data_IF_837327186860
#
_entry.id   IF_837327186860
#
_cell.length_a   1.000
_cell.length_b   1.000
_cell.length_c   1.000
_cell.angle_alpha   90.00
_cell.angle_beta   90.00
_cell.angle_gamma   90.00
#
_symmetry.space_group_name_H-M   'P 1'
#
loop_
_entity.id
_entity.type
_entity.pdbx_description
1 polymer ?
#
# COMPACT_ATOMS: atom_id res chain seq x y z
N UNK A 1 9.07 -3.71 -15.40
CA UNK A 1 8.44 -3.23 -14.19
C UNK A 1 7.59 -2.44 -14.68
N UNK A 2 6.28 -1.71 -14.19
CA UNK A 2 5.26 -0.80 -14.71
C UNK A 2 5.88 0.44 -14.35
N UNK A 3 5.01 1.49 -14.63
CA UNK A 3 5.32 2.91 -14.12
C UNK A 3 5.45 2.69 -12.61
N UNK A 4 6.21 3.69 -11.78
CA UNK A 4 5.51 4.31 -10.44
C UNK A 4 3.99 4.76 -9.80
N UNK A 5 3.44 4.90 -10.75
CA UNK A 5 1.70 5.33 -11.10
C UNK A 5 1.26 4.18 -10.30
N UNK A 6 1.89 2.89 -10.83
CA UNK A 6 1.13 1.78 -10.06
C UNK A 6 1.60 1.50 -8.18
N UNK A 7 2.45 2.07 -7.76
CA UNK A 7 2.82 1.52 -6.39
C UNK A 7 1.70 2.72 -5.60
N UNK A 8 2.07 4.51 -6.40
CA UNK A 8 1.75 5.32 -5.53
C UNK A 8 0.11 5.69 -5.95
N UNK A 9 -0.62 5.21 -5.53
CA UNK A 9 -1.76 5.52 -5.99
C UNK A 9 -2.97 6.73 -5.12
N UNK A 10 -3.46 7.43 -5.77
CA UNK A 10 -3.96 8.67 -4.88
C UNK A 10 -5.68 7.93 -4.73
N UNK A 11 -5.90 8.05 -3.71
CA UNK A 11 -7.55 7.13 -3.56
C UNK A 11 -7.78 7.65 -2.17
N UNK A 12 -9.39 6.87 -1.87
CA UNK A 12 -9.75 6.72 -0.73
C UNK A 12 -9.88 5.30 0.04
N UNK A 13 -9.57 4.79 1.24
CA UNK A 13 -9.16 4.00 1.90
C UNK A 13 -10.34 3.43 2.22
N UNK A 14 -10.51 2.18 3.30
CA UNK A 14 -9.70 1.67 3.83
C UNK A 14 -8.47 0.90 3.32
N UNK A 15 -8.99 0.20 2.43
CA UNK A 15 -8.30 -0.83 1.51
C UNK A 15 -7.80 -0.57 -0.19
N UNK A 16 -6.38 -0.72 -0.30
CA UNK A 16 -6.12 -0.76 -1.53
C UNK A 16 -6.86 -2.26 -2.51
N UNK A 17 -6.57 -3.51 -1.68
CA UNK A 17 -7.52 -4.27 -2.58
C UNK A 17 -9.22 -4.48 -2.30
N UNK A 18 -9.00 -4.29 -1.14
CA UNK A 18 -10.85 -4.41 -0.72
C UNK A 18 -11.78 -2.93 -1.09
N UNK A 19 -11.20 -1.82 -1.22
CA UNK A 19 -11.94 -1.11 -1.49
C UNK A 19 -11.53 -0.02 -3.06
N UNK A 20 -10.39 0.46 -2.95
CA UNK A 20 -9.52 1.10 -4.06
C UNK A 20 -10.08 0.16 -5.46
N UNK A 21 -9.41 -0.93 -5.59
CA UNK A 21 -9.84 -2.30 -6.21
C UNK A 21 -11.55 -2.02 -6.93
N UNK A 22 -12.13 -2.40 -5.81
CA UNK A 22 -13.27 -2.71 -6.57
C UNK A 22 -14.15 -1.54 -6.81
N UNK A 23 -13.77 -0.22 -5.99
CA UNK A 23 -14.69 0.59 -6.57
C UNK A 23 -13.96 1.11 -8.20
N UNK A 24 -12.61 0.64 -8.63
CA UNK A 24 -12.30 1.02 -9.88
C UNK A 24 -13.18 0.23 -10.72
N UNK A 25 -13.27 -1.21 -10.50
CA UNK A 25 -13.39 -2.20 -11.29
C UNK A 25 -15.23 -1.76 -11.93
N UNK A 26 -16.08 -0.77 -10.03
CA UNK A 26 -17.10 -0.50 -10.99
C UNK A 26 -17.70 0.78 -11.43
N UNK A 27 -16.48 1.73 -11.53
CA UNK A 27 -16.16 2.66 -12.10
C UNK A 27 -16.37 2.03 -14.07
N UNK A 28 -14.93 1.29 -14.06
CA UNK A 28 -15.23 0.85 -15.55
C UNK A 28 -16.55 0.13 -15.81
N UNK A 29 -16.94 -0.61 -14.79
CA UNK A 29 -18.28 -1.63 -15.17
C UNK A 29 -19.43 -0.35 -15.57
N UNK A 30 -19.82 0.20 -14.86
CA UNK A 30 -20.76 1.42 -14.96
C UNK A 30 -20.27 2.36 -16.18
N UNK A 31 -19.25 2.21 -16.63
CA UNK A 31 -19.12 3.51 -17.90
C UNK A 31 -19.45 2.45 -18.79
N UNK A 32 -19.40 1.22 -18.93
CA UNK A 32 -19.48 0.01 -20.02
C UNK A 32 -21.30 -0.03 -20.28
N UNK A 33 -21.75 0.31 -18.95
CA UNK A 33 -23.28 -0.20 -19.17
C UNK A 33 -24.37 0.96 -18.57
N UNK A 34 -24.04 2.32 -19.36
CA UNK A 34 -24.88 3.52 -18.68
C UNK A 34 -26.36 3.27 -19.10
N UNK A 35 -26.80 1.80 -19.31
CA UNK A 35 -28.19 1.97 -19.87
C UNK A 35 -28.93 0.67 -19.26
N UNK A 36 -27.91 0.15 -17.67
CA UNK A 36 -28.35 -0.92 -17.36
C UNK A 36 -29.61 -0.52 -16.45
N UNK A 37 -30.37 -1.53 -16.13
CA UNK A 37 -31.21 -1.39 -15.22
C UNK A 37 -31.35 -1.75 -13.76
N UNK A 38 -30.35 -2.88 -13.53
CA UNK A 38 -30.29 -3.38 -12.47
C UNK A 38 -28.45 -3.52 -13.10
N UNK A 39 -27.64 -3.84 -11.60
CA UNK A 39 -26.70 -4.27 -11.21
C UNK A 39 -26.63 -5.41 -10.18
N UNK A 40 -25.94 -6.89 -10.38
CA UNK A 40 -25.17 -7.89 -9.40
C UNK A 40 -23.65 -7.57 -9.89
N UNK A 41 -23.40 -7.82 -8.07
CA UNK A 41 -21.86 -8.25 -7.84
C UNK A 41 -21.64 -9.00 -7.27
N UNK A 42 -21.08 -10.51 -7.49
CA UNK A 42 -20.81 -11.40 -6.73
C UNK A 42 -19.45 -11.10 -5.87
N UNK A 43 -18.74 -11.24 -4.53
CA UNK A 43 -17.84 -10.85 -3.95
C UNK A 43 -17.08 -12.65 -3.65
N UNK A 44 -15.86 -12.96 -3.63
CA UNK A 44 -15.54 -14.16 -3.91
C UNK A 44 -14.45 -14.27 -2.64
N UNK A 45 -14.27 -15.20 -1.72
CA UNK A 45 -13.01 -15.73 -1.25
C UNK A 45 -12.50 -14.46 0.13
N UNK A 46 -11.31 -14.27 0.11
CA UNK A 46 -10.96 -12.26 0.60
C UNK A 46 -11.77 -11.71 0.63
N UNK A 47 -12.02 -11.08 -0.57
CA UNK A 47 -12.88 -9.84 -0.46
C UNK A 47 -14.16 -10.23 0.20
N UNK A 48 -15.09 -11.41 -0.03
CA UNK A 48 -15.88 -11.89 0.59
C UNK A 48 -16.25 -11.72 2.30
N UNK A 49 -15.40 -12.47 2.76
CA UNK A 49 -14.57 -12.49 4.09
C UNK A 49 -14.59 -11.26 4.98
N UNK A 50 -13.51 -10.11 4.60
CA UNK A 50 -13.31 -9.28 5.17
C UNK A 50 -13.91 -8.03 4.51
N UNK A 51 -14.63 -8.03 3.48
CA UNK A 51 -15.42 -6.72 2.75
C UNK A 51 -16.43 -5.76 3.40
N UNK A 52 -17.19 -6.37 4.25
CA UNK A 52 -17.73 -5.35 5.06
C UNK A 52 -17.05 -4.31 5.76
N UNK A 53 -15.79 -5.22 6.85
CA UNK A 53 -15.13 -4.15 7.52
C UNK A 53 -14.01 -3.29 6.75
N UNK A 54 -13.65 -3.54 5.15
CA UNK A 54 -12.91 -2.61 4.06
C UNK A 54 -14.23 -2.15 3.28
N UNK A 55 -15.22 -1.81 3.67
CA UNK A 55 -16.42 -1.28 3.16
C UNK A 55 -16.16 -1.42 1.20
N UNK A 56 -15.86 -2.39 1.22
CA UNK A 56 -16.15 -3.42 -0.13
C UNK A 56 -16.91 -2.80 -0.82
N UNK A 57 -18.92 -3.19 -1.08
CA UNK A 57 -19.60 -3.09 -0.73
C UNK A 57 -20.29 -1.59 -1.20
N UNK A 58 -20.24 -1.17 0.01
CA UNK A 58 -19.77 1.16 -0.04
C UNK A 58 -19.55 1.34 -1.34
N UNK A 59 -17.91 0.96 -1.33
CA UNK A 59 -17.36 1.39 -2.44
C UNK A 59 -17.66 1.10 -3.58
N UNK A 60 -18.17 0.03 -3.87
CA UNK A 60 -19.04 -0.55 -5.20
C UNK A 60 -20.66 0.02 -5.52
N UNK A 61 -21.25 0.21 -4.60
CA UNK A 61 -22.39 0.76 -4.63
C UNK A 61 -22.39 2.09 -4.64
N UNK A 62 -21.40 2.38 -3.72
CA UNK A 62 -21.43 4.35 -4.20
C UNK A 62 -21.17 4.79 -5.86
N UNK A 63 -20.54 3.88 -6.60
CA UNK A 63 -20.44 4.24 -8.18
C UNK A 63 -21.77 3.69 -8.79
N UNK A 64 -22.06 2.24 -8.83
CA UNK A 64 -23.11 1.74 -9.58
C UNK A 64 -24.12 2.38 -9.19
N UNK A 65 -24.95 2.31 -8.05
CA UNK A 65 -26.38 3.26 -7.43
C UNK A 65 -26.35 4.65 -8.64
N UNK A 66 -25.33 5.04 -8.95
CA UNK A 66 -25.56 6.33 -9.75
C UNK A 66 -25.92 5.74 -11.31
N UNK A 67 -25.86 5.01 -11.66
CA UNK A 67 -26.81 4.14 -12.89
C UNK A 67 -27.73 3.75 -12.71
N UNK A 68 -27.81 2.64 -12.07
CA UNK A 68 -28.94 1.78 -11.33
C UNK A 68 -29.03 1.21 -10.13
N UNK A 69 -29.74 0.27 -9.58
CA UNK A 69 -29.66 -0.70 -8.53
C UNK A 69 -28.49 -1.52 -8.11
N UNK A 70 -28.53 -2.13 -7.21
CA UNK A 70 -27.16 -2.83 -7.61
C UNK A 70 -27.23 -3.66 -5.84
N UNK A 71 -27.44 -4.95 -6.55
CA UNK A 71 -27.25 -6.21 -5.32
C UNK A 71 -25.82 -6.92 -5.26
N UNK A 72 -25.40 -6.90 -3.61
CA UNK A 72 -24.08 -7.45 -3.28
C UNK A 72 -24.24 -8.92 -2.66
N UNK A 73 -23.55 -9.77 -3.68
CA UNK A 73 -23.65 -11.07 -3.50
C UNK A 73 -22.42 -11.76 -2.81
N UNK A 74 -22.22 -12.48 -1.41
CA UNK A 74 -21.12 -12.57 -0.72
C UNK A 74 -20.98 -13.98 -0.68
N UNK A 75 -20.30 -14.35 -1.24
CA UNK A 75 -19.62 -15.89 -0.91
C UNK A 75 -17.89 -16.30 -0.60
N UNK A 76 -17.94 -16.20 0.72
CA UNK A 76 -16.65 -16.31 0.98
C UNK A 76 -15.89 -17.38 1.31
N UNK A 77 -16.40 -18.40 1.20
CA UNK A 77 -15.92 -20.10 1.21
C UNK A 77 -15.31 -20.59 -0.46
N UNK A 78 -16.06 -19.10 -1.56
CA UNK A 78 -15.61 -19.54 -2.51
C UNK A 78 -14.01 -19.29 -3.19
N UNK A 79 -13.07 -19.52 -3.30
CA UNK A 79 -11.96 -19.33 -4.34
C UNK A 79 -11.79 -19.51 -5.80
N UNK A 80 -11.47 -18.62 -6.44
CA UNK A 80 -11.28 -18.37 -7.44
C UNK A 80 -9.44 -18.44 -8.03
N UNK A 81 -10.28 -19.57 -9.10
CA UNK A 81 -8.55 -19.92 -9.06
C UNK A 81 -7.31 -19.20 -9.40
N UNK A 82 -7.21 -17.95 -10.00
CA UNK A 82 -6.36 -17.07 -10.25
C UNK A 82 -6.06 -15.88 -9.25
N UNK A 83 -6.61 -15.54 -8.49
CA UNK A 83 -6.70 -14.87 -6.96
C UNK A 83 -8.08 -14.96 -6.50
N UNK A 84 -7.17 -14.67 -4.33
CA UNK A 84 -8.29 -14.39 -3.87
C UNK A 84 -9.45 -13.79 -3.54
N UNK A 85 -9.07 -12.49 -4.09
CA UNK A 85 -10.08 -11.45 -4.22
C UNK A 85 -11.05 -11.20 -5.83
N UNK A 86 -11.87 -12.31 -5.96
CA UNK A 86 -12.00 -12.30 -6.68
C UNK A 86 -13.89 -11.56 -7.25
N UNK A 87 -14.24 -10.73 -7.81
CA UNK A 87 -14.90 -9.79 -8.39
C UNK A 87 -15.88 -10.62 -9.78
N UNK A 88 -17.50 -11.07 -9.74
CA UNK A 88 -18.05 -10.74 -10.82
C UNK A 88 -19.29 -10.00 -10.92
N UNK A 89 -18.57 -8.76 -11.80
CA UNK A 89 -19.85 -7.82 -12.41
C UNK A 89 -20.95 -8.72 -13.18
N UNK A 90 -22.28 -7.90 -12.86
CA UNK A 90 -23.35 -8.71 -14.07
C UNK A 90 -24.36 -7.57 -13.97
N UNK A 91 -24.52 -6.69 -15.41
CA UNK A 91 -25.65 -5.73 -15.82
C UNK A 91 -26.58 -6.68 -16.32
N UNK A 92 -28.20 -6.07 -16.45
CA UNK A 92 -29.08 -6.47 -16.41
C UNK A 92 -29.71 -5.67 -17.27
N UNK A 93 -30.69 -5.69 -18.39
CA UNK A 93 -31.68 -4.96 -19.37
C UNK A 93 -32.97 -5.29 -18.17
N UNK A 94 -33.62 -4.91 -19.25
CA UNK A 94 -35.36 -5.09 -18.74
C UNK A 94 -35.42 -7.10 -18.79
N UNK A 95 -34.97 -7.49 -18.76
CA UNK A 95 -35.18 -9.14 -18.55
C UNK A 95 -34.51 -9.91 -17.95
N UNK A 96 -34.53 -10.89 -17.43
CA UNK A 96 -34.15 -12.08 -16.43
C UNK A 96 -33.36 -12.18 -16.59
N UNK A 97 -32.12 -12.47 -17.57
CA UNK A 97 -30.83 -12.63 -17.79
C UNK A 97 -30.19 -11.82 -17.77
N UNK A 98 -28.89 -12.05 -17.37
CA UNK A 98 -27.26 -10.66 -16.97
C UNK A 98 -27.10 -10.53 -19.11
N UNK A 99 -27.36 -9.38 -19.35
CA UNK A 99 -26.83 -8.90 -20.35
C UNK A 99 -25.12 -8.59 -20.82
N UNK A 100 -24.83 -8.53 -19.87
CA UNK A 100 -22.94 -8.95 -19.52
C UNK A 100 -22.53 -9.07 -18.52
N UNK A 101 -21.41 -10.26 -18.22
CA UNK A 101 -21.14 -10.65 -17.42
C UNK A 101 -19.01 -10.59 -17.12
N UNK A 102 -18.96 -10.20 -16.15
CA UNK A 102 -17.35 -10.08 -15.98
C UNK A 102 -16.82 -10.02 -14.77
N UNK A 103 -15.96 -10.87 -15.07
CA UNK A 103 -14.96 -11.52 -13.60
C UNK A 103 -14.06 -10.70 -14.14
N UNK A 104 -13.27 -10.52 -12.28
CA UNK A 104 -12.06 -9.50 -12.58
C UNK A 104 -11.48 -9.46 -11.33
N UNK A 105 -10.30 -9.03 -10.96
CA UNK A 105 -9.22 -9.72 -10.03
C UNK A 105 -8.59 -8.38 -9.10
N UNK A 106 -8.91 -8.44 -8.02
CA UNK A 106 -7.98 -6.95 -7.37
C UNK A 106 -6.41 -7.82 -6.61
N UNK A 107 -5.52 -7.13 -7.49
CA UNK A 107 -4.12 -8.38 -6.95
C UNK A 107 -3.17 -7.68 -6.60
N UNK A 108 -3.86 -6.53 -5.49
CA UNK A 108 -3.08 -5.65 -4.82
C UNK A 108 -2.86 -4.45 -5.44
N UNK A 109 -2.55 -3.42 -3.99
CA UNK A 109 -2.06 -2.15 -4.42
C UNK A 109 -3.21 -1.49 -5.19
N UNK A 110 -4.43 -1.53 -5.03
CA UNK A 110 -5.89 -1.29 -5.97
C UNK A 110 -5.35 -1.92 -8.05
N UNK A 111 -4.84 -2.82 -8.13
CA UNK A 111 -4.78 -2.80 -9.45
C UNK A 111 -5.54 -3.92 -9.72
N UNK A 112 -5.93 -3.94 -10.93
CA UNK A 112 -7.21 -5.32 -11.19
C UNK A 112 -6.30 -6.06 -12.33
N UNK A 113 -6.96 -6.73 -12.66
CA UNK A 113 -6.85 -7.79 -13.28
C UNK A 113 -7.82 -8.88 -14.10
N UNK A 114 -7.68 -9.39 -15.08
CA UNK A 114 -8.89 -10.24 -15.51
C UNK A 114 -8.34 -11.98 -15.36
N UNK A 115 -7.45 -12.03 -15.06
CA UNK A 115 -7.20 -13.28 -15.08
C UNK A 115 -6.51 -13.97 -16.19
N UNK A 116 -6.21 -13.32 -17.78
CA UNK A 116 -5.45 -13.59 -18.79
C UNK A 116 -4.56 -13.37 -19.00
N UNK A 117 -3.73 -14.42 -19.46
CA UNK A 117 -2.25 -14.68 -19.87
C UNK A 117 -2.10 -13.73 -21.22
N UNK A 118 -2.60 -13.67 -21.85
CA UNK A 118 -3.15 -12.92 -23.22
C UNK A 118 -4.18 -12.52 -23.11
N UNK A 119 -4.19 -10.72 -23.76
CA UNK A 119 -5.49 -10.03 -23.80
C UNK A 119 -5.57 -9.21 -22.58
N UNK A 120 -5.63 -8.95 -21.62
CA UNK A 120 -5.79 -8.51 -19.94
C UNK A 120 -6.61 -6.97 -20.06
N UNK A 121 -7.16 -6.53 -20.09
CA UNK A 121 -7.52 -5.39 -20.45
C UNK A 121 -6.79 -4.66 -19.33
N UNK A 122 -6.32 -5.17 -18.42
CA UNK A 122 -5.68 -4.07 -17.52
C UNK A 122 -3.83 -4.26 -17.85
N UNK A 123 -3.53 -4.90 -18.76
CA UNK A 123 -1.93 -5.40 -19.03
C UNK A 123 -1.18 -3.60 -19.14
N UNK A 124 -0.39 -3.29 -18.05
CA UNK A 124 0.25 -2.05 -18.02
C UNK A 124 1.32 -2.43 -18.72
N UNK A 125 1.97 -1.81 -19.88
CA UNK A 125 3.15 -0.95 -20.65
C UNK A 125 4.85 -1.48 -19.44
N UNK A 126 5.34 -1.85 -20.03
CA UNK A 126 6.89 -2.17 -19.32
C UNK A 126 7.47 -0.80 -19.71
N UNK A 127 8.10 -0.16 -18.19
CA UNK A 127 8.28 1.21 -18.52
C UNK A 127 10.04 1.24 -17.97
N UNK A 128 10.03 0.03 -16.99
CA UNK A 128 11.72 -0.59 -16.58
C UNK A 128 11.93 -1.78 -17.14
N UNK A 129 12.99 -1.41 -17.78
CA UNK A 129 13.60 -2.82 -18.42
C UNK A 129 14.47 -3.76 -17.18
N UNK A 130 14.85 -3.09 -16.42
CA UNK A 130 15.96 -3.94 -15.50
C UNK A 130 14.76 -3.72 -14.65
N UNK A 131 14.63 -5.12 -13.38
CA UNK A 131 13.66 -5.62 -12.47
C UNK A 131 14.90 -6.69 -11.37
N UNK A 132 15.65 -6.28 -11.17
CA UNK A 132 16.64 -6.65 -9.95
C UNK A 132 17.22 -5.00 -9.19
N UNK A 133 17.62 -4.97 -8.05
CA UNK A 133 18.16 -4.11 -7.55
C UNK A 133 19.44 -4.33 -8.01
N UNK A 134 20.15 -5.51 -7.63
CA UNK A 134 21.92 -5.62 -8.21
C UNK A 134 22.24 -5.10 -10.29
N UNK A 135 20.98 -5.19 -10.59
CA UNK A 135 20.85 -4.46 -12.15
C UNK A 135 20.90 -3.50 -12.15
N UNK A 136 20.05 -2.74 -11.75
CA UNK A 136 19.86 -1.13 -11.33
C UNK A 136 20.85 -0.45 -10.41
N UNK A 137 21.55 -1.35 -9.57
CA UNK A 137 22.75 -0.38 -8.95
C UNK A 137 24.19 -0.65 -9.36
N UNK A 138 24.27 -1.59 -10.38
CA UNK A 138 25.14 -1.60 -11.74
C UNK A 138 25.03 -0.58 -12.46
N UNK A 139 23.79 -0.11 -13.36
CA UNK A 139 23.66 1.08 -13.74
C UNK A 139 23.91 2.05 -12.97
N UNK A 140 23.26 2.46 -12.06
CA UNK A 140 23.90 3.62 -10.81
C UNK A 140 25.38 3.57 -11.24
N UNK A 141 25.89 2.92 -10.92
CA UNK A 141 27.43 2.45 -10.10
C UNK A 141 28.66 2.92 -11.71
N UNK A 142 27.97 2.19 -12.98
CA UNK A 142 28.30 2.45 -14.35
C UNK A 142 28.43 3.68 -15.20
N UNK A 143 26.97 4.89 -14.63
CA UNK A 143 26.51 6.03 -15.04
C UNK A 143 27.19 7.29 -13.80
N UNK A 144 27.56 6.66 -13.11
CA UNK A 144 28.05 7.88 -11.89
C UNK A 144 26.60 8.32 -11.17
N UNK A 145 25.71 7.74 -11.05
CA UNK A 145 23.77 8.15 -11.36
C UNK A 145 23.13 7.50 -9.26
N UNK A 146 22.66 8.36 -9.01
CA UNK A 146 21.62 7.90 -7.85
C UNK A 146 20.27 6.84 -8.79
N UNK A 147 19.47 6.18 -8.04
CA UNK A 147 18.64 5.42 -8.05
C UNK A 147 17.69 6.25 -8.76
N UNK A 148 16.77 7.74 -8.34
CA UNK A 148 15.84 8.33 -8.63
C UNK A 148 16.79 8.91 -10.08
N UNK A 149 17.73 8.90 -10.75
CA UNK A 149 18.29 9.43 -11.98
C UNK A 149 18.20 8.36 -13.07
N UNK A 150 17.99 6.90 -12.48
CA UNK A 150 17.33 5.92 -12.75
C UNK A 150 15.83 5.94 -13.40
N UNK A 151 14.93 6.26 -12.50
CA UNK A 151 13.50 6.31 -12.78
C UNK A 151 13.20 7.52 -13.58
N UNK A 152 14.21 8.70 -13.26
CA UNK A 152 14.15 9.96 -14.10
C UNK A 152 14.38 9.77 -15.42
N UNK A 153 15.02 8.17 -16.15
CA UNK A 153 15.56 7.85 -17.08
C UNK A 153 14.08 7.44 -17.76
N UNK A 154 13.58 6.38 -16.96
CA UNK A 154 12.42 5.22 -17.31
C UNK A 154 11.03 6.25 -17.58
N UNK A 155 10.64 6.92 -16.50
CA UNK A 155 8.97 7.46 -16.47
C UNK A 155 9.32 8.92 -17.21
N UNK A 156 8.11 9.10 -17.95
CA UNK A 156 7.71 10.24 -18.87
C UNK A 156 8.08 11.30 -18.10
N UNK A 157 7.77 12.71 -19.13
CA UNK A 157 8.27 14.21 -18.62
C UNK A 157 7.23 14.44 -17.40
N UNK A 158 5.58 13.97 -17.01
CA UNK A 158 4.48 14.08 -16.56
C UNK A 158 4.46 13.25 -15.51
N UNK A 159 5.11 12.81 -15.15
CA UNK A 159 5.63 11.47 -13.97
C UNK A 159 6.25 12.75 -12.58
N UNK A 160 6.70 13.34 -13.02
CA UNK A 160 7.51 14.30 -12.11
C UNK A 160 6.12 15.32 -11.11
N UNK A 161 4.98 15.80 -12.00
CA UNK A 161 3.80 16.79 -11.38
C UNK A 161 2.88 15.88 -10.63
N UNK A 162 3.02 14.08 -11.00
CA UNK A 162 2.58 13.48 -10.57
C UNK A 162 2.78 12.90 -9.60
N UNK A 163 4.06 13.07 -8.97
CA UNK A 163 4.73 12.60 -8.17
C UNK A 163 5.07 13.97 -6.93
N UNK A 164 4.63 15.07 -7.75
CA UNK A 164 4.42 16.40 -6.61
C UNK A 164 2.93 16.55 -5.83
N UNK A 165 2.45 15.73 -7.01
CA UNK A 165 0.64 15.78 -6.43
C UNK A 165 0.55 14.74 -5.13
N UNK A 166 1.45 13.41 -5.39
CA UNK A 166 1.37 12.44 -4.53
C UNK A 166 1.90 12.97 -3.22
N UNK A 167 2.65 13.90 -3.33
CA UNK A 167 3.71 14.21 -2.10
C UNK A 167 2.76 15.08 -1.30
N UNK A 168 1.71 16.12 -1.72
CA UNK A 168 1.14 17.08 -1.35
C UNK A 168 -0.20 16.47 -0.75
N UNK A 169 -0.37 15.30 -1.56
CA UNK A 169 -1.57 14.29 -0.81
C UNK A 169 -1.08 13.61 0.82
N UNK A 170 -0.10 13.06 0.23
CA UNK A 170 1.07 12.44 1.48
C UNK A 170 0.59 13.50 2.98
N UNK A 171 1.41 14.79 2.39
CA UNK A 171 1.31 16.31 3.63
C UNK A 171 -0.13 16.15 3.85
N UNK A 172 -1.31 16.70 3.16
CA UNK A 172 -2.48 16.86 3.58
C UNK A 172 -3.10 15.64 4.41
N UNK A 173 -2.85 14.10 4.19
CA UNK A 173 -3.09 13.35 4.85
C UNK A 173 -2.92 12.84 6.06
N UNK A 174 -1.37 13.80 6.67
CA UNK A 174 -1.11 13.79 8.44
C UNK A 174 -1.85 15.10 8.43
N UNK A 175 -1.65 15.83 7.71
CA UNK A 175 -2.39 17.16 8.44
C UNK A 175 -3.79 16.79 8.81
N UNK A 176 -4.64 16.52 7.92
CA UNK A 176 -5.92 16.29 8.43
C UNK A 176 -5.95 15.21 9.74
N UNK A 177 -5.22 14.34 9.65
CA UNK A 177 -4.88 13.65 10.81
C UNK A 177 -4.83 13.92 11.40
N UNK A 178 -4.01 14.87 12.23
CA UNK A 178 -3.24 15.45 13.05
C UNK A 178 -4.67 16.14 13.78
N UNK A 179 -5.29 16.90 12.95
CA UNK A 179 -6.19 17.71 13.63
C UNK A 179 -7.62 16.71 13.80
N UNK A 180 -7.79 16.13 13.26
CA UNK A 180 -9.21 14.54 13.60
C UNK A 180 -9.11 14.08 14.97
N UNK A 181 -9.98 14.13 15.66
CA UNK A 181 -10.57 13.75 17.26
C UNK A 181 -11.49 12.75 16.98
N UNK A 182 -11.74 11.94 18.15
CA UNK A 182 -12.80 10.80 18.21
C UNK A 182 -12.91 9.32 18.53
N UNK A 183 -13.45 8.83 17.68
CA UNK A 183 -13.09 7.22 17.56
C UNK A 183 -13.54 6.86 15.69
N UNK A 184 -12.74 6.04 15.43
CA UNK A 184 -12.53 5.37 14.39
C UNK A 184 -13.53 4.72 13.73
N UNK A 185 -14.08 4.64 12.67
CA UNK A 185 -15.13 3.61 12.31
C UNK A 185 -15.35 2.62 12.18
N UNK A 186 -16.87 1.65 12.72
CA UNK A 186 -16.54 0.58 12.65
C UNK A 186 -16.78 -0.10 14.56
N UNK A 187 -17.08 -1.50 14.69
CA UNK A 187 -17.24 -1.92 15.84
C UNK A 187 -16.21 -1.73 16.72
N UNK A 188 -14.88 -1.30 16.40
CA UNK A 188 -13.80 -1.52 17.45
C UNK A 188 -13.97 -0.32 18.32
N UNK A 189 -14.88 0.69 17.81
CA UNK A 189 -15.02 2.21 18.64
C UNK A 189 -13.29 2.73 18.88
N UNK A 190 -12.50 2.24 18.34
CA UNK A 190 -10.96 2.83 18.37
C UNK A 190 -10.71 4.18 18.20
N UNK A 191 -10.12 4.45 19.94
CA UNK A 191 -10.19 6.34 19.66
C UNK A 191 -9.12 6.58 19.13
N UNK A 192 -9.01 7.75 18.33
CA UNK A 192 -7.96 7.80 17.36
C UNK A 192 -7.01 9.44 18.38
N UNK A 193 -5.74 8.44 17.94
CA UNK A 193 -4.76 8.69 18.75
C UNK A 193 -3.85 9.78 18.51
N UNK A 194 -3.38 10.36 17.08
CA UNK A 194 -2.69 10.86 16.30
C UNK A 194 -2.62 12.26 17.08
N UNK A 195 -3.53 13.21 17.02
CA UNK A 195 -3.30 14.31 17.34
C UNK A 195 -2.66 14.44 19.20
N UNK A 196 -3.51 13.34 19.97
CA UNK A 196 -3.07 13.23 21.37
C UNK A 196 -1.36 12.95 21.47
N UNK A 197 -1.21 11.80 20.35
CA UNK A 197 0.80 11.45 20.91
C UNK A 197 1.57 12.53 20.08
N UNK A 198 1.18 13.94 19.28
CA UNK A 198 1.57 14.92 18.73
C UNK A 198 1.68 15.86 20.18
N UNK A 199 0.88 15.87 21.02
CA UNK A 199 0.98 16.89 21.86
C UNK A 199 1.24 16.59 22.69
N UNK A 200 1.64 15.15 23.29
CA UNK A 200 2.39 14.70 24.18
C UNK A 200 3.88 14.39 23.37
N UNK A 201 4.29 14.04 22.62
CA UNK A 201 5.41 14.27 21.92
C UNK A 201 6.57 15.62 21.62
N UNK A 202 5.57 16.80 21.86
CA UNK A 202 5.97 18.40 21.79
C UNK A 202 6.72 18.48 23.40
N UNK A 203 6.18 17.40 24.33
CA UNK A 203 6.63 17.67 25.81
C UNK A 203 8.19 17.35 26.24
N UNK A 204 8.73 15.95 24.88
CA UNK A 204 9.77 15.55 25.43
C UNK A 204 11.16 15.85 25.10
N UNK A 205 12.17 15.57 26.00
CA UNK A 205 13.45 16.00 24.92
C UNK A 205 13.47 15.59 23.66
N UNK A 206 14.50 16.09 22.97
CA UNK A 206 14.48 16.05 21.38
C UNK A 206 14.86 14.65 20.79
N UNK A 207 15.47 14.08 21.54
CA UNK A 207 15.80 12.40 21.58
C UNK A 207 14.19 11.70 21.18
N UNK A 208 13.57 11.71 22.21
CA UNK A 208 12.53 11.11 22.28
C UNK A 208 11.37 11.73 21.62
N UNK A 209 11.37 12.87 21.61
CA UNK A 209 10.35 13.94 20.62
C UNK A 209 10.50 13.55 19.13
N UNK A 210 11.48 13.13 18.83
CA UNK A 210 11.71 12.84 17.25
C UNK A 210 10.70 11.72 16.62
N UNK A 211 11.11 10.37 17.57
CA UNK A 211 10.23 8.97 17.81
C UNK A 211 8.57 9.26 17.60
N UNK A 212 8.50 10.26 18.87
CA UNK A 212 6.86 10.07 19.20
C UNK A 212 6.28 11.34 18.35
N UNK A 213 7.43 12.31 17.59
CA UNK A 213 6.25 13.10 16.24
C UNK A 213 6.30 11.78 14.97
N UNK A 214 7.65 11.06 14.56
CA UNK A 214 7.32 10.24 13.67
C UNK A 214 6.02 9.38 14.16
N UNK A 215 5.92 8.51 15.00
CA UNK A 215 4.60 7.53 15.80
C UNK A 215 3.15 8.49 15.23
N UNK A 216 3.28 10.33 15.65
CA UNK A 216 2.15 10.80 15.52
C UNK A 216 1.76 10.60 14.05
N UNK A 217 2.63 11.28 13.08
CA UNK A 217 2.06 11.00 11.71
C UNK A 217 2.30 10.22 10.94
N UNK A 218 2.29 8.52 11.46
CA UNK A 218 1.78 7.70 10.59
C UNK A 218 0.69 7.07 11.60
N UNK A 219 0.87 7.14 12.66
CA UNK A 219 -0.97 7.22 12.97
C UNK A 219 -1.85 8.11 12.18
N UNK A 220 -1.73 9.63 12.28
CA UNK A 220 -2.64 10.20 11.62
C UNK A 220 -3.00 9.52 10.30
N UNK A 221 -1.73 9.43 9.38
CA UNK A 221 -2.15 9.02 7.74
C UNK A 221 -2.86 7.51 8.06
N UNK A 222 -2.79 6.52 8.89
CA UNK A 222 -3.44 5.58 9.07
C UNK A 222 -4.94 5.48 9.46
N UNK A 223 -5.13 6.81 10.36
CA UNK A 223 -6.80 6.69 11.16
C UNK A 223 -7.34 8.10 10.22
N UNK A 224 -6.80 8.08 9.20
CA UNK A 224 -7.14 9.08 7.73
C UNK A 224 -7.51 7.74 6.95
N UNK A 225 -6.73 6.88 6.32
CA UNK A 225 -7.12 5.91 6.00
C UNK A 225 -8.51 4.63 6.38
N UNK A 226 -8.75 4.40 7.33
CA UNK A 226 -9.16 3.83 8.28
C UNK A 226 -10.72 4.71 8.62
N UNK A 227 -10.49 5.82 8.19
CA UNK A 227 -11.69 6.40 8.21
C UNK A 227 -12.81 7.09 6.74
N UNK A 228 -11.44 6.18 5.82
CA UNK A 228 -12.29 6.38 4.46
C UNK A 228 -12.25 8.01 3.97
N UNK A 229 -10.42 8.30 4.11
CA UNK A 229 -10.12 9.64 3.87
C UNK A 229 -8.95 9.35 2.95
N UNK A 230 -8.99 10.58 2.03
CA UNK A 230 -7.90 10.10 0.94
C UNK A 230 -6.70 10.52 1.48
N UNK A 231 -5.68 9.24 0.76
CA UNK A 231 -4.26 8.82 1.26
C UNK A 231 -2.99 8.70 -0.24
N UNK A 232 -2.67 8.40 0.46
CA UNK A 232 -1.84 7.52 -1.28
C UNK A 232 -1.21 6.38 -0.36
N UNK A 233 -1.25 5.67 -1.52
CA UNK A 233 -0.95 3.52 -1.44
C UNK A 233 0.89 4.18 -1.24
N UNK A 234 1.35 3.38 -0.54
CA UNK A 234 2.92 3.23 -0.25
C UNK A 234 3.22 2.15 0.39
N UNK A 235 3.76 0.86 -0.58
CA UNK A 235 2.24 0.47 -1.57
C UNK A 235 1.44 0.21 -1.44
N UNK A 236 0.58 -0.12 -0.51
CA UNK A 236 -0.56 -0.22 -0.39
C UNK A 236 -1.62 1.18 0.87
N UNK A 237 -2.84 0.35 0.86
CA UNK A 237 -3.33 1.49 1.82
C UNK A 237 -3.17 0.73 2.67
N UNK A 238 -3.01 -0.57 3.72
CA UNK A 238 -2.61 -0.80 4.70
C UNK A 238 -1.48 -0.13 5.01
N UNK A 239 -0.88 -0.11 4.51
CA UNK A 239 1.16 0.79 4.69
C UNK A 239 1.11 2.20 4.51
N UNK A 240 -0.19 2.60 4.41
CA UNK A 240 0.29 4.22 3.58
C UNK A 240 0.88 5.27 4.76
N UNK A 241 0.59 5.01 6.22
CA UNK A 241 1.38 5.81 7.06
C UNK A 241 2.85 5.99 6.99
N UNK A 242 3.54 4.96 6.43
CA UNK A 242 5.03 4.49 6.64
C UNK A 242 5.40 6.00 6.04
N UNK A 243 5.72 5.41 4.47
CA UNK A 243 6.43 6.76 3.90
C UNK A 243 5.99 8.02 4.33
N UNK A 244 5.12 8.68 4.21
CA UNK A 244 4.56 10.07 4.62
C UNK A 244 5.06 10.24 5.51
N UNK A 245 4.70 9.37 7.08
CA UNK A 245 5.12 9.77 8.11
C UNK A 245 7.01 9.85 8.01
N UNK A 246 7.94 9.18 7.74
CA UNK A 246 8.98 9.91 7.75
C UNK A 246 9.70 10.66 6.93
N UNK A 247 8.74 10.99 5.32
CA UNK A 247 9.01 11.94 4.63
C UNK A 247 8.74 13.12 5.45
N UNK A 248 7.65 13.57 5.71
CA UNK A 248 7.28 14.54 6.46
C UNK A 248 8.00 14.70 7.77
N UNK A 249 8.26 14.06 8.30
CA UNK A 249 9.46 14.53 9.62
C UNK A 249 10.52 14.64 9.14
N UNK A 250 11.09 14.19 8.31
CA UNK A 250 12.37 14.79 7.80
C UNK A 250 12.57 15.87 7.04
N UNK A 251 11.68 16.21 5.79
CA UNK A 251 11.47 17.29 5.11
C UNK A 251 11.29 18.29 6.51
N UNK A 252 10.19 18.67 7.36
CA UNK A 252 10.18 19.56 8.35
C UNK A 252 10.93 19.43 9.49
N UNK A 253 11.88 18.62 9.86
CA UNK A 253 13.18 18.53 10.49
C UNK A 253 14.33 19.06 10.26
N UNK A 254 14.57 18.95 9.06
CA UNK A 254 16.10 19.53 8.05
C UNK A 254 15.72 20.18 7.18
N UNK A 255 14.61 20.62 7.00
CA UNK A 255 14.35 21.71 6.07
C UNK A 255 14.93 21.30 4.51
N UNK A 256 14.71 19.84 3.97
CA UNK A 256 14.73 19.03 2.90
C UNK A 256 13.77 20.24 1.80
N UNK A 257 14.65 20.62 0.28
CA UNK A 257 13.62 21.19 -0.74
C UNK A 257 13.02 20.13 -1.29
N UNK A 258 11.44 20.36 -1.38
CA UNK A 258 10.77 19.56 -2.34
C UNK A 258 11.68 18.96 -3.59
N UNK A 259 11.91 19.59 -4.23
CA UNK A 259 12.79 18.68 -5.28
C UNK A 259 13.54 17.53 -4.48
N UNK A 260 14.34 17.63 -3.80
CA UNK A 260 14.93 16.50 -2.46
C UNK A 260 14.18 15.41 -2.19
N UNK A 261 12.41 15.72 -2.05
CA UNK A 261 11.72 14.95 -1.28
C UNK A 261 11.30 14.07 -2.63
N UNK A 262 10.87 14.74 -3.54
CA UNK A 262 10.69 13.70 -4.62
C UNK A 262 11.39 12.39 -5.39
N UNK A 263 12.99 13.37 -5.37
CA UNK A 263 14.15 12.24 -5.78
C UNK A 263 13.92 11.37 -4.60
N UNK A 264 13.61 11.47 -3.38
CA UNK A 264 13.68 10.56 -2.52
C UNK A 264 12.30 9.69 -2.95
N UNK A 265 11.39 10.51 -2.88
CA UNK A 265 10.19 9.30 -3.24
C UNK A 265 9.96 8.38 -4.32
N UNK A 266 10.74 9.06 -5.43
CA UNK A 266 10.92 8.39 -6.50
C UNK A 266 11.92 6.81 -6.50
N UNK A 267 13.06 6.90 -5.48
CA UNK A 267 13.63 6.01 -4.93
C UNK A 267 12.55 5.32 -4.01
N UNK A 268 11.97 5.61 -3.23
CA UNK A 268 11.49 4.62 -2.50
C UNK A 268 9.91 4.16 -3.19
N UNK A 269 9.98 4.12 -4.33
CA UNK A 269 8.86 3.65 -5.28
C UNK A 269 9.49 2.75 -6.29
N UNK A 270 10.67 2.78 -6.52
CA UNK A 270 11.42 1.76 -7.20
C UNK A 270 11.47 0.50 -6.31
N UNK A 271 11.73 1.12 -4.90
CA UNK A 271 12.43 -0.49 -4.34
C UNK A 271 10.69 -1.16 -3.76
N UNK A 272 10.10 -0.38 -3.82
CA UNK A 272 8.22 -0.95 -3.80
C UNK A 272 8.36 -1.56 -5.49
N UNK A 273 8.51 -1.13 -6.02
CA UNK A 273 8.32 -1.86 -7.55
C UNK A 273 9.01 -3.02 -7.87
N UNK A 274 10.52 -3.41 -7.34
CA UNK A 274 11.38 -4.20 -7.23
C UNK A 274 9.97 -5.08 -6.86
N UNK A 275 10.21 -5.02 -5.39
CA UNK A 275 9.13 -6.43 -4.53
C UNK A 275 8.21 -6.21 -5.06
N UNK A 276 6.78 -5.81 -5.94
CA UNK A 276 6.03 -5.82 -6.85
C UNK A 276 6.03 -6.76 -7.66
N UNK A 277 7.06 -6.18 -8.54
CA UNK A 277 6.95 -7.21 -9.45
C UNK A 277 8.03 -8.66 -9.28
N UNK A 278 8.99 -9.04 -8.66
CA UNK A 278 9.65 -10.20 -8.10
C UNK A 278 8.80 -11.06 -6.98
N UNK A 279 7.60 -10.31 -6.35
CA UNK A 279 7.38 -11.23 -5.33
C UNK A 279 5.54 -10.65 -5.32
N UNK A 280 5.30 -9.72 -4.04
CA UNK A 280 3.90 -9.53 -4.10
C UNK A 280 3.92 -8.38 -3.08
N UNK A 281 3.08 -7.09 -3.35
CA UNK A 281 2.25 -6.41 -1.88
C UNK A 281 0.97 -6.82 -1.67
N UNK A 282 0.49 -7.99 -1.96
CA UNK A 282 -0.87 -8.54 -1.63
C UNK A 282 -0.59 -8.68 0.09
N UNK A 283 -1.09 -8.07 0.91
CA UNK A 283 -1.68 -9.19 2.36
C UNK A 283 -2.53 -10.42 2.21
N UNK A 284 -3.22 -10.78 1.13
CA UNK A 284 -3.79 -11.81 0.90
C UNK A 284 -2.57 -12.84 0.10
N UNK A 285 -1.51 -12.71 -0.26
CA UNK A 285 -1.01 -13.42 -1.08
C UNK A 285 0.34 -13.90 -0.02
N UNK A 286 1.10 -12.63 0.17
CA UNK A 286 2.49 -12.54 1.09
C UNK A 286 2.22 -11.98 2.62
N UNK A 287 0.96 -11.85 3.37
CA UNK A 287 0.73 -11.36 4.43
C UNK A 287 1.23 -10.08 4.73
N UNK A 288 1.15 -9.28 5.80
CA UNK A 288 1.32 -7.89 5.71
C UNK A 288 3.04 -7.74 5.56
N UNK A 289 4.19 -8.67 5.63
CA UNK A 289 5.62 -8.22 5.03
C UNK A 289 5.28 -7.57 3.74
N UNK A 290 4.56 -8.11 3.10
CA UNK A 290 4.32 -7.20 1.51
C UNK A 290 3.93 -5.80 1.41
N UNK A 291 2.79 -5.56 2.88
CA UNK A 291 2.44 -4.52 3.06
C UNK A 291 3.45 -3.36 3.48
N UNK A 292 3.35 -3.54 4.78
CA UNK A 292 4.03 -2.99 6.15
C UNK A 292 5.61 -2.98 5.71
N UNK A 293 6.32 -4.21 5.94
CA UNK A 293 7.55 -4.79 5.08
C UNK A 293 7.99 -3.85 4.14
N UNK A 294 7.62 -4.03 3.37
CA UNK A 294 7.49 -3.55 1.60
C UNK A 294 7.67 -1.73 2.24
N UNK A 295 6.76 -1.45 2.82
CA UNK A 295 6.68 0.56 2.76
C UNK A 295 7.93 0.73 4.05
N UNK A 296 7.91 -0.12 5.10
CA UNK A 296 9.64 0.15 5.61
C UNK A 296 10.77 -0.02 4.75
N UNK A 297 11.20 -0.81 3.84
CA UNK A 297 12.13 -0.57 3.03
C UNK A 297 11.86 0.45 1.95
N UNK A 298 11.16 0.92 1.49
CA UNK A 298 10.77 2.08 0.83
C UNK A 298 11.06 3.40 1.47
N UNK A 299 10.70 3.73 2.94
CA UNK A 299 10.71 4.81 3.91
C UNK A 299 12.43 4.56 4.05
N UNK A 300 12.91 3.57 4.56
CA UNK A 300 14.70 3.12 4.86
C UNK A 300 15.33 3.85 3.70
N UNK A 301 15.18 3.41 2.42
CA UNK A 301 15.72 4.04 0.95
C UNK A 301 15.42 5.69 0.65
N UNK A 302 14.33 6.24 0.95
CA UNK A 302 14.30 7.33 0.70
C UNK A 302 14.72 8.12 2.11
N UNK A 303 14.89 7.70 3.20
CA UNK A 303 15.48 8.32 3.95
C UNK A 303 17.64 8.19 3.92
N UNK A 304 17.76 7.29 3.58
CA UNK A 304 19.16 7.40 3.41
C UNK A 304 19.33 8.19 2.38
N UNK A 305 18.53 8.11 1.31
CA UNK A 305 18.74 9.24 -0.03
C UNK A 305 19.21 10.56 0.96
N UNK A 306 18.28 10.95 1.39
CA UNK A 306 18.00 12.16 1.88
C UNK A 306 18.83 12.57 2.74
N UNK A 307 19.21 11.87 3.14
CA UNK A 307 21.15 12.22 3.81
C UNK A 307 22.53 12.09 3.28
N UNK A 308 22.36 11.60 1.79
CA UNK A 308 23.31 11.71 0.86
C UNK A 308 24.08 10.23 0.70
N UNK A 309 23.03 8.95 1.29
CA UNK A 309 23.67 7.84 1.35
C UNK A 309 24.18 7.13 0.10
N UNK A 310 25.27 6.42 -0.22
CA UNK A 310 25.74 5.80 -1.74
C UNK A 310 24.34 4.97 -2.18
N UNK A 311 24.74 4.22 -3.34
CA UNK A 311 23.48 3.11 -3.77
C UNK A 311 23.64 2.16 -2.98
N UNK A 312 24.66 2.05 -2.46
CA UNK A 312 24.97 0.57 -1.41
C UNK A 312 24.54 0.63 0.38
N UNK A 313 24.70 1.91 0.74
CA UNK A 313 24.03 2.48 1.80
C UNK A 313 22.27 2.27 1.57
N UNK A 314 22.23 2.97 0.42
CA UNK A 314 20.17 3.01 0.13
C UNK A 314 19.55 1.53 0.30
N UNK A 315 20.63 0.54 -0.08
CA UNK A 315 20.34 -0.69 -0.52
C UNK A 315 19.97 -1.48 0.52
N UNK A 316 21.23 -1.24 1.30
CA UNK A 316 21.07 -2.08 2.69
C UNK A 316 20.22 -0.74 4.01
N UNK A 317 19.50 -0.27 3.57
CA UNK A 317 18.67 0.15 4.32
C UNK A 317 17.27 -0.09 4.21
N UNK A 318 17.43 -0.31 2.74
CA UNK A 318 16.09 -0.96 2.22
C UNK A 318 15.86 -2.30 3.05
N UNK A 319 17.01 -2.97 2.38
CA UNK A 319 17.04 -4.52 2.61
C UNK A 319 16.63 -4.74 4.16
N UNK A 320 17.84 -4.10 5.44
CA UNK A 320 17.00 -4.10 7.12
C UNK A 320 15.31 -3.55 7.32
N UNK A 321 15.22 -3.23 6.41
CA UNK A 321 13.35 -2.51 6.57
C UNK A 321 12.34 -3.65 5.51
N UNK A 322 13.07 -4.88 5.06
CA UNK A 322 12.47 -5.48 4.46
C UNK A 322 12.28 -6.77 5.46
N UNK A 323 13.71 -7.35 5.68
CA UNK A 323 14.48 -8.20 6.15
C UNK A 323 13.43 -8.54 7.58
N UNK A 324 13.25 -7.41 8.62
CA UNK A 324 12.79 -7.24 9.84
C UNK A 324 11.67 -7.48 9.87
N UNK A 325 11.19 -7.60 8.73
CA UNK A 325 9.55 -7.91 8.84
C UNK A 325 8.68 -9.34 8.00
N UNK A 326 10.32 -10.05 7.42
CA UNK A 326 9.94 -11.58 6.81
C UNK A 326 8.98 -12.10 8.27
N UNK A 327 8.04 -12.82 7.53
CA UNK A 327 7.44 -13.95 8.74
C UNK A 327 5.91 -13.09 9.17
N UNK A 328 5.57 -11.59 8.51
CA UNK A 328 4.62 -11.17 9.37
C UNK A 328 3.12 -11.23 8.51
N UNK A 329 2.32 -11.63 9.35
CA UNK A 329 1.10 -11.93 8.90
C UNK A 329 0.25 -11.10 9.06
N UNK A 330 -1.13 -11.17 8.40
CA UNK A 330 -1.89 -10.24 7.75
C UNK A 330 -3.21 -11.13 8.53
N UNK A 331 -3.96 -10.62 9.60
CA UNK A 331 -4.81 -10.95 10.48
C UNK A 331 -5.43 -10.08 11.23
N UNK A 332 -6.23 -9.06 10.70
CA UNK A 332 -6.80 -7.58 11.07
C UNK A 332 -8.22 -8.27 12.07
N UNK A 333 -8.14 -7.25 13.17
CA UNK A 333 -9.34 -7.61 13.68
C UNK A 333 -10.65 -7.60 13.33
N UNK A 334 -11.51 -8.14 13.16
CA UNK A 334 -12.94 -7.74 12.96
C UNK A 334 -13.10 -7.38 10.81
N UNK A 335 -11.66 -7.61 10.66
CA UNK A 335 -11.39 -7.15 9.10
C UNK A 335 -11.01 -5.94 8.79
N UNK A 336 -10.64 -4.84 9.59
CA UNK A 336 -10.95 -3.41 9.59
C UNK A 336 -8.99 -3.39 9.59
N UNK A 337 -9.10 -2.54 8.65
CA UNK A 337 -7.41 -1.81 8.42
C UNK A 337 -7.26 -0.73 9.66
N UNK A 338 -7.23 -1.59 11.06
CA UNK A 338 -7.46 -0.48 12.60
C UNK A 338 -6.28 -1.42 13.29
N UNK A 339 -6.61 -2.88 13.82
CA UNK A 339 -5.46 -3.56 14.89
C UNK A 339 -4.99 -5.03 13.88
N UNK A 340 -4.10 -5.06 13.41
CA UNK A 340 -2.95 -3.70 14.43
C UNK A 340 -2.20 -3.16 13.19
N UNK A 341 -2.73 -2.83 12.08
CA UNK A 341 -2.26 -1.90 10.82
C UNK A 341 -2.25 -0.57 11.45
N UNK A 342 -3.01 -0.05 12.41
CA UNK A 342 -2.24 1.31 12.75
C UNK A 342 -1.21 1.18 13.13
N UNK A 343 -0.79 0.80 14.35
CA UNK A 343 -0.01 0.63 15.02
C UNK A 343 1.55 -0.30 14.01
N UNK A 344 0.75 -0.76 13.78
CA UNK A 344 2.34 -1.78 12.62
C UNK A 344 3.12 -0.36 11.44
N UNK A 345 1.92 0.37 11.31
CA UNK A 345 2.69 1.50 10.26
C UNK A 345 3.54 2.38 11.37
N UNK A 346 3.00 2.89 12.49
CA UNK A 346 3.78 3.91 13.41
C UNK A 346 5.72 3.23 13.38
N UNK A 347 5.22 1.79 13.85
CA UNK A 347 6.87 1.57 14.23
C UNK A 347 7.34 0.83 13.28
N UNK A 348 7.06 0.76 11.92
CA UNK A 348 7.89 0.53 10.90
C UNK A 348 8.58 1.98 10.17
N UNK A 349 7.99 3.01 10.72
CA UNK A 349 7.81 4.65 10.13
C UNK A 349 9.53 4.95 10.95
N UNK A 350 9.40 4.28 12.66
CA UNK A 350 10.40 4.18 13.37
C UNK A 350 11.94 3.45 12.70
N UNK A 351 11.41 2.24 12.29
CA UNK A 351 11.79 1.26 12.19
C UNK A 351 13.04 1.85 10.50
N UNK A 352 12.19 2.23 9.65
CA UNK A 352 13.03 3.33 8.93
C UNK A 352 13.89 4.15 8.89
N UNK A 353 13.94 4.76 9.93
CA UNK A 353 14.59 5.41 10.29
C UNK A 353 16.03 5.05 11.00
N UNK A 354 15.57 3.63 11.83
CA UNK A 354 17.06 2.99 12.57
C UNK A 354 17.73 2.43 11.61
N UNK A 355 17.03 1.91 10.33
CA UNK A 355 17.27 1.10 9.60
C UNK A 355 18.44 2.42 8.33
N UNK A 356 17.72 3.34 8.31
CA UNK A 356 18.51 4.34 7.45
C UNK A 356 19.86 4.94 8.13
N UNK A 357 19.82 5.28 9.70
CA UNK A 357 21.03 5.59 10.52
C UNK A 357 21.76 4.14 10.50
N UNK A 358 21.76 3.24 10.71
CA UNK A 358 22.69 1.83 10.85
C UNK A 358 23.21 2.00 9.39
N UNK A 359 22.89 2.13 8.29
CA UNK A 359 23.37 1.59 7.31
C UNK A 359 24.25 2.89 6.72
N UNK A 360 23.98 4.19 7.47
CA UNK A 360 24.73 5.33 7.54
C UNK A 360 26.24 4.91 8.29
N UNK A 361 25.95 4.39 9.24
CA UNK A 361 27.36 4.22 9.63
C UNK A 361 28.31 3.36 9.46
N UNK A 362 27.87 2.24 8.28
CA UNK A 362 28.64 1.06 7.26
C UNK A 362 29.24 1.87 6.51
N UNK A 363 29.82 1.46 5.23
CA UNK A 363 30.43 1.60 4.52
C UNK A 363 29.23 0.68 3.30
N UNK A 364 28.12 0.63 3.86
CA UNK A 364 27.15 -0.17 2.99
C UNK A 364 27.47 -1.79 2.49
N UNK A 365 28.34 -2.03 2.48
CA UNK A 365 28.84 -3.76 2.49
C UNK A 365 28.11 -4.56 3.35
N UNK A 366 27.44 -5.77 2.90
CA UNK A 366 26.66 -6.15 3.68
C UNK A 366 26.35 -7.52 3.22
N UNK A 367 26.09 -9.34 3.62
CA UNK A 367 26.06 -10.21 3.03
C UNK A 367 24.70 -10.61 2.02
N UNK A 368 23.38 -9.90 2.60
CA UNK A 368 22.59 -10.24 2.29
C UNK A 368 22.01 -9.46 1.44
N UNK A 369 21.71 -9.51 -0.06
CA UNK A 369 21.07 -8.15 -0.62
C UNK A 369 19.26 -8.09 -0.59
N UNK A 370 19.30 -6.86 -0.79
CA UNK A 370 17.40 -6.68 -1.09
C UNK A 370 17.00 -7.72 -2.13
N UNK A 371 17.35 -8.04 -3.06
CA UNK A 371 16.86 -9.02 -4.30
C UNK A 371 16.87 -10.60 -3.57
N UNK A 372 17.90 -10.71 -2.50
CA UNK A 372 17.56 -12.06 -2.01
C UNK A 372 16.31 -12.17 -0.91
N UNK A 373 16.54 -10.96 0.00
CA UNK A 373 15.07 -10.74 1.04
C UNK A 373 13.99 -10.70 0.64
N UNK A 374 13.67 -10.28 -1.06
CA UNK A 374 12.61 -10.41 -2.25
C UNK A 374 12.03 -11.48 -2.29
N UNK A 375 13.39 -12.50 -2.65
CA UNK A 375 13.01 -13.67 -2.95
C UNK A 375 12.37 -14.64 -1.49
N UNK A 376 13.04 -14.75 -0.86
CA UNK A 376 12.52 -15.33 0.44
C UNK A 376 11.74 -14.29 1.28
N UNK A 377 11.05 -13.43 0.56
CA UNK A 377 9.91 -13.16 1.09
C UNK A 377 8.63 -13.19 0.48
N UNK A 378 8.75 -14.19 -0.90
CA UNK A 378 7.76 -14.52 -1.75
C UNK A 378 7.97 -15.96 -1.10
N UNK A 379 8.68 -16.91 -0.72
CA UNK A 379 8.42 -18.06 0.23
C UNK A 379 7.80 -17.93 0.90
N UNK A 380 8.24 -17.27 1.81
CA UNK A 380 7.91 -17.13 3.25
C UNK A 380 6.61 -16.75 3.30
N UNK A 381 5.87 -16.00 1.98
CA UNK A 381 4.54 -15.10 1.95
C UNK A 381 3.66 -16.97 1.63
N UNK A 382 4.41 -17.34 0.67
CA UNK A 382 3.63 -19.18 -0.30
C UNK A 382 3.66 -19.90 1.47
N UNK A 383 4.71 -20.03 2.30
CA UNK A 383 4.43 -20.67 3.48
C UNK A 383 3.82 -20.49 4.36
N UNK A 384 3.46 -19.35 4.82
CA UNK A 384 2.51 -18.54 5.92
C UNK A 384 0.91 -19.50 5.38
N UNK A 385 0.47 -19.97 6.13
CA UNK A 385 -0.97 -20.59 6.06
C UNK A 385 -1.89 -19.79 5.76
N UNK A 386 -2.76 -19.80 4.54
CA UNK A 386 -3.87 -19.03 4.52
C UNK A 386 -5.01 -18.27 5.51
N UNK A 387 -4.95 -18.96 6.56
CA UNK A 387 -5.85 -18.90 8.15
C UNK A 387 -4.84 -17.32 8.53
N UNK A 388 -3.81 -16.91 7.92
CA UNK A 388 -2.94 -15.62 8.42
C UNK A 388 -2.68 -14.92 7.35
N UNK A 389 -3.87 -14.87 6.33
CA UNK A 389 -3.83 -14.18 5.04
C UNK A 389 -4.83 -13.43 4.91
N UNK A 390 -5.39 -12.57 5.47
CA UNK A 390 -6.19 -11.38 5.21
C UNK A 390 -7.58 -12.05 5.47
N UNK A 391 -7.60 -12.63 6.26
CA UNK A 391 -9.45 -13.80 6.52
C UNK A 391 -10.21 -13.43 7.47
N UNK A 392 -9.38 -12.85 8.41
CA UNK A 392 -10.21 -12.72 10.22
C UNK A 392 -10.76 -13.68 10.45
N UNK A 393 -10.19 -14.83 10.78
CA UNK A 393 -10.68 -16.46 10.69
C UNK A 393 -9.14 -16.25 12.10
N UNK A 394 -8.04 -16.16 11.88
CA UNK A 394 -7.34 -16.87 12.65
C UNK A 394 -6.22 -15.31 13.38
N UNK A 395 -5.52 -15.76 14.17
CA UNK A 395 -4.01 -14.86 14.62
C UNK A 395 -4.92 -14.04 15.69
N UNK A 396 -4.66 -12.21 15.36
CA UNK A 396 -5.11 -11.72 16.33
C UNK A 396 -6.90 -11.27 16.44
N UNK A 397 -7.46 -12.08 15.29
CA UNK A 397 -8.95 -12.08 14.91
C UNK A 397 -9.67 -12.36 15.36
N UNK A 398 -9.11 -14.01 16.08
CA UNK A 398 -10.01 -15.05 16.54
C UNK A 398 -10.87 -15.05 16.99
N UNK A 399 -10.73 -13.88 18.16
CA UNK A 399 -11.58 -13.98 19.54
C UNK A 399 -12.35 -12.76 19.60
N UNK A 400 -12.41 -11.95 18.11
CA UNK A 400 -13.00 -10.83 18.01
C UNK A 400 -13.92 -11.10 17.28
N UNK A 401 -15.09 -12.52 17.70
CA UNK A 401 -16.03 -12.56 16.64
C UNK A 401 -17.41 -11.39 17.40
N UNK A 402 -18.00 -10.98 16.86
CA UNK A 402 -18.98 -10.28 17.03
C UNK A 402 -20.59 -10.73 16.58
#
# INVERSE_FOLDING_TARGET
>A
MESLREIFRIGKGPSSSHTMGPQRAAVIFAGRHPEAVRFEVTLYGSLAATGKGHMTDKAIIDVLKKVAPVEIVWEPEVFLPYHPNGMLFRSFGSEAKPTDEWTVYSVGGGALSEGKAEGDYFTTTSVYDLHTLKDIQAWCEHHGRGYWEYVKQCEDDDFWDYLREVWHTMQAAVERGLDSEGALPGPLNLARKAATYYVKARGYKPSLQSRGMVYSYALAVSEENASGGTIVTAPTCGACGVVPAVLYHLAKGHNFSETKVLHALATAGLFGNIVKYNASISGAEVGCQGEVGVACAMASAASCQLFGGSPSQIEYAAEMGLEHHLGMTCDPVCGLVQIPCIERNAFAACRALDAQLYASFSDGQHRVSFDRVVEVMKQTGHDIPSLYKETSAGGLAKEYEM
#
